data_IF_512205073017
#
_entry.id   IF_512205073017
#
_cell.length_a   1.000
_cell.length_b   1.000
_cell.length_c   1.000
_cell.angle_alpha   90.00
_cell.angle_beta   90.00
_cell.angle_gamma   90.00
#
_symmetry.space_group_name_H-M   'P 1'
#
loop_
_entity.id
_entity.type
_entity.pdbx_description
1 polymer ?
#
# COMPACT_ATOMS: atom_id res chain seq x y z
N UNK A 1 39.75 -34.72 50.98
CA UNK A 1 38.74 -33.91 50.54
C UNK A 1 38.09 -33.84 48.92
N UNK A 2 36.61 -34.60 48.46
CA UNK A 2 36.49 -34.39 47.20
C UNK A 2 36.16 -32.78 46.85
N UNK A 3 36.87 -32.47 46.00
CA UNK A 3 36.67 -31.14 45.46
C UNK A 3 36.09 -30.66 43.83
N UNK A 4 35.32 -31.31 43.54
CA UNK A 4 35.12 -31.13 42.36
C UNK A 4 33.67 -32.19 42.19
N UNK A 5 32.80 -31.83 41.86
CA UNK A 5 31.93 -33.00 41.38
C UNK A 5 32.26 -32.84 39.83
N UNK A 6 32.03 -33.79 38.88
CA UNK A 6 32.84 -34.30 38.14
C UNK A 6 31.26 -34.77 36.72
N UNK A 7 30.37 -35.32 37.48
CA UNK A 7 28.98 -35.70 36.80
C UNK A 7 28.00 -35.32 37.70
N UNK A 8 26.35 -34.75 37.29
CA UNK A 8 25.42 -34.70 38.36
C UNK A 8 24.73 -34.97 37.16
N UNK A 9 23.70 -36.29 37.30
CA UNK A 9 22.15 -36.38 36.82
C UNK A 9 20.88 -36.17 37.78
N UNK A 10 19.66 -35.78 37.02
CA UNK A 10 19.03 -35.36 37.57
C UNK A 10 17.71 -36.30 37.91
N UNK A 11 17.21 -36.68 39.12
CA UNK A 11 16.46 -37.49 39.69
C UNK A 11 15.05 -37.35 39.43
N UNK A 12 14.36 -37.95 38.78
CA UNK A 12 12.96 -37.88 38.22
C UNK A 12 11.95 -38.66 39.59
N UNK A 13 10.86 -37.73 39.73
CA UNK A 13 10.12 -38.01 40.62
C UNK A 13 8.80 -38.01 40.03
N UNK A 14 8.20 -39.42 40.53
CA UNK A 14 6.64 -39.51 39.51
C UNK A 14 5.42 -39.27 40.64
N UNK A 15 5.02 -38.39 40.48
CA UNK A 15 3.97 -38.32 41.28
C UNK A 15 2.59 -38.93 40.81
N UNK A 16 1.94 -39.65 40.99
CA UNK A 16 0.70 -39.99 40.81
C UNK A 16 -0.35 -40.19 41.55
N UNK A 17 -1.62 -40.06 41.18
CA UNK A 17 -3.03 -39.82 41.50
C UNK A 17 -4.16 -40.75 40.97
N UNK A 18 -5.49 -40.60 41.73
CA UNK A 18 -6.69 -41.52 40.91
C UNK A 18 -7.24 -40.46 39.90
N UNK A 19 -8.07 -41.09 38.83
CA UNK A 19 -8.47 -39.74 37.70
C UNK A 19 -9.42 -39.07 38.35
N UNK A 20 -10.13 -39.64 39.24
CA UNK A 20 -11.37 -38.73 40.19
C UNK A 20 -11.50 -38.06 40.91
N UNK A 21 -9.55 -37.83 41.26
CA UNK A 21 -9.25 -37.30 42.91
C UNK A 21 -9.32 -35.81 42.95
N UNK A 22 -9.54 -35.25 44.03
CA UNK A 22 -8.99 -33.65 43.82
C UNK A 22 -7.90 -33.13 43.44
N UNK A 23 -6.73 -33.86 43.31
CA UNK A 23 -5.57 -33.47 42.72
C UNK A 23 -5.56 -33.46 41.46
N UNK A 24 -6.24 -34.37 40.65
CA UNK A 24 -6.77 -34.51 39.32
C UNK A 24 -7.52 -34.05 38.40
N UNK A 25 -8.53 -33.27 39.48
CA UNK A 25 -9.18 -31.88 39.05
C UNK A 25 -8.55 -30.83 39.14
N UNK A 26 -7.62 -30.62 40.00
CA UNK A 26 -6.50 -29.52 39.79
C UNK A 26 -6.10 -29.44 39.00
N UNK A 27 -4.79 -30.22 38.69
CA UNK A 27 -4.36 -30.62 37.05
C UNK A 27 -4.94 -30.01 36.09
N UNK A 28 -6.52 -30.99 36.08
CA UNK A 28 -6.90 -30.78 34.61
C UNK A 28 -7.52 -29.23 34.55
N UNK A 29 -7.68 -28.49 35.65
CA UNK A 29 -7.89 -27.13 35.92
C UNK A 29 -7.07 -26.15 35.42
N UNK A 30 -5.52 -26.63 35.78
CA UNK A 30 -4.56 -26.04 35.03
C UNK A 30 -4.11 -26.17 33.96
N UNK A 31 -4.53 -27.23 33.35
CA UNK A 31 -4.12 -27.51 31.89
C UNK A 31 -5.37 -26.67 30.61
N UNK A 32 -6.65 -26.80 31.46
CA UNK A 32 -7.72 -26.23 30.89
C UNK A 32 -7.52 -24.95 30.71
N UNK A 33 -7.13 -24.14 32.01
CA UNK A 33 -7.10 -22.67 32.23
C UNK A 33 -5.69 -22.62 31.35
N UNK A 34 -4.58 -23.02 31.17
CA UNK A 34 -3.43 -22.54 30.61
C UNK A 34 -3.66 -22.65 29.11
N UNK A 35 -4.47 -23.79 28.50
CA UNK A 35 -5.16 -23.56 26.69
C UNK A 35 -6.35 -22.77 26.48
N UNK A 36 -6.71 -22.06 27.78
CA UNK A 36 -8.07 -20.96 27.32
C UNK A 36 -7.94 -19.85 27.55
N UNK A 37 -7.21 -19.46 28.44
CA UNK A 37 -6.74 -17.95 28.84
C UNK A 37 -5.83 -17.30 27.79
N UNK A 38 -4.92 -18.19 26.60
CA UNK A 38 -4.47 -17.63 26.06
C UNK A 38 -5.16 -17.41 24.02
N UNK A 39 -6.54 -18.16 24.41
CA UNK A 39 -7.03 -17.59 23.03
C UNK A 39 -8.12 -16.94 23.70
N UNK A 40 -8.58 -16.51 24.88
CA UNK A 40 -9.56 -14.94 25.63
C UNK A 40 -8.61 -13.92 25.34
N UNK A 41 -7.71 -14.20 25.44
CA UNK A 41 -6.54 -12.66 25.37
C UNK A 41 -6.04 -12.35 24.31
N UNK A 42 -5.97 -13.31 23.09
CA UNK A 42 -5.75 -13.03 21.49
C UNK A 42 -7.28 -12.86 21.13
N UNK A 43 -7.96 -13.33 21.17
CA UNK A 43 -9.32 -12.33 20.87
C UNK A 43 -9.18 -11.43 21.40
N UNK A 44 -9.24 -11.10 22.16
CA UNK A 44 -9.46 -9.83 22.81
C UNK A 44 -8.30 -8.46 22.54
N UNK A 45 -7.52 -9.25 22.30
CA UNK A 45 -5.96 -7.85 22.05
C UNK A 45 -6.34 -7.10 20.83
N UNK A 46 -7.08 -7.92 19.99
CA UNK A 46 -7.17 -7.42 18.53
C UNK A 46 -6.18 -7.29 17.67
N UNK A 47 -5.95 -8.65 17.72
CA UNK A 47 -4.81 -9.37 16.64
C UNK A 47 -4.59 -10.26 15.41
N UNK A 48 -6.05 -10.61 15.88
CA UNK A 48 -6.85 -11.65 14.71
C UNK A 48 -7.90 -11.26 14.17
N UNK A 49 -8.12 -12.04 13.03
CA UNK A 49 -9.36 -11.19 11.90
C UNK A 49 -9.62 -9.75 11.32
N UNK A 50 -8.18 -9.59 11.54
CA UNK A 50 -8.05 -8.16 10.80
C UNK A 50 -8.93 -7.86 9.65
N UNK A 51 -9.91 -6.98 9.54
CA UNK A 51 -10.49 -6.75 7.86
C UNK A 51 -9.57 -5.71 6.97
N UNK A 52 -8.91 -4.90 7.26
CA UNK A 52 -7.71 -4.02 6.56
C UNK A 52 -6.38 -4.13 6.82
N UNK A 53 -5.12 -4.25 6.35
CA UNK A 53 -3.72 -3.90 6.75
C UNK A 53 -3.11 -3.00 5.40
N UNK A 54 -2.13 -2.14 6.11
CA UNK A 54 -1.27 -1.17 4.98
C UNK A 54 -0.37 -1.69 5.05
N UNK A 55 0.34 -1.92 3.63
CA UNK A 55 1.66 -1.76 2.86
C UNK A 55 2.36 -0.70 2.57
N UNK A 56 3.33 -0.59 2.72
CA UNK A 56 4.20 0.57 2.27
C UNK A 56 4.50 -0.16 0.66
N UNK A 57 4.54 0.28 -0.62
CA UNK A 57 5.06 0.00 -1.68
C UNK A 57 5.34 1.29 -2.47
N UNK A 58 6.13 1.18 -2.92
CA UNK A 58 6.75 1.97 -4.00
C UNK A 58 6.34 1.64 -5.98
N UNK A 59 5.01 2.04 -6.48
CA UNK A 59 4.87 1.48 -7.62
C UNK A 59 6.03 1.97 -8.77
N UNK A 60 5.80 1.01 -9.31
CA UNK A 60 6.63 0.91 -10.81
C UNK A 60 6.04 2.41 -11.78
N UNK A 61 6.32 3.11 -11.66
CA UNK A 61 5.21 3.81 -12.59
C UNK A 61 6.18 4.05 -13.96
N UNK A 62 5.34 4.00 -14.93
CA UNK A 62 5.60 4.72 -16.43
C UNK A 62 4.66 5.24 -17.45
N UNK A 63 4.87 6.26 -17.44
CA UNK A 63 4.60 6.90 -18.74
C UNK A 63 4.27 6.67 -19.90
N UNK A 64 3.13 6.62 -19.95
CA UNK A 64 2.36 5.90 -21.49
C UNK A 64 2.55 6.52 -22.56
N UNK A 65 3.60 7.80 -22.64
CA UNK A 65 3.41 8.84 -23.64
C UNK A 65 1.97 9.04 -24.45
N UNK A 66 0.76 9.07 -23.76
CA UNK A 66 0.24 9.81 -24.06
C UNK A 66 -0.44 10.96 -23.43
N UNK A 67 -0.68 12.19 -23.70
CA UNK A 67 -0.79 13.20 -22.76
C UNK A 67 -1.89 14.12 -24.20
N UNK A 68 -2.85 14.62 -23.07
CA UNK A 68 -3.70 16.00 -23.69
C UNK A 68 -3.93 16.98 -22.71
N UNK A 69 -3.24 18.09 -23.24
CA UNK A 69 -3.17 19.63 -23.20
C UNK A 69 -3.85 20.55 -23.53
N UNK A 70 -4.95 20.65 -22.88
CA UNK A 70 -5.94 22.33 -23.26
C UNK A 70 -5.44 23.27 -22.78
N UNK A 71 -5.15 24.31 -23.37
CA UNK A 71 -4.96 25.92 -23.15
C UNK A 71 -5.85 26.41 -23.87
N UNK A 72 -7.03 27.00 -22.41
CA UNK A 72 -8.28 27.82 -22.80
C UNK A 72 -7.69 29.24 -22.85
N UNK A 73 -7.69 30.09 -23.85
CA UNK A 73 -7.05 31.80 -24.50
C UNK A 73 -8.45 32.47 -24.16
N UNK A 74 -9.60 31.81 -24.32
CA UNK A 74 -10.97 33.12 -24.29
C UNK A 74 -12.13 32.01 -24.31
N UNK A 75 -12.60 32.17 -23.17
CA UNK A 75 -14.24 31.51 -23.31
C UNK A 75 -15.03 31.45 -24.32
N UNK A 76 -14.97 31.99 -24.98
CA UNK A 76 -15.67 32.11 -26.48
C UNK A 76 -14.82 31.18 -27.71
N UNK A 77 -13.46 31.07 -27.85
CA UNK A 77 -12.96 30.61 -28.71
C UNK A 77 -12.58 29.00 -28.24
N UNK A 78 -12.23 28.28 -29.36
CA UNK A 78 -11.65 26.87 -28.92
C UNK A 78 -10.19 27.23 -28.53
N UNK A 79 -10.14 25.97 -26.96
CA UNK A 79 -8.53 25.74 -26.85
C UNK A 79 -7.62 25.65 -27.33
N UNK A 80 -6.67 25.86 -27.38
CA UNK A 80 -5.19 25.05 -28.28
C UNK A 80 -5.34 23.75 -27.34
N UNK A 81 -5.11 22.66 -28.10
CA UNK A 81 -5.15 21.52 -27.98
C UNK A 81 -3.81 20.85 -28.26
N UNK A 82 -2.70 20.12 -27.29
CA UNK A 82 -1.91 19.36 -27.74
C UNK A 82 -2.11 18.01 -27.78
N UNK A 83 -1.53 17.21 -28.50
CA UNK A 83 -2.13 15.63 -28.12
C UNK A 83 -1.30 14.98 -28.96
N UNK A 84 -1.33 13.88 -28.51
CA UNK A 84 -0.80 12.61 -29.11
C UNK A 84 -1.83 11.52 -29.62
N UNK A 85 -3.10 12.07 -29.26
CA UNK A 85 -4.47 11.10 -29.81
C UNK A 85 -4.84 11.79 -31.38
N UNK A 86 -5.61 10.85 -32.10
CA UNK A 86 -5.72 11.46 -33.54
C UNK A 86 -7.52 11.45 -33.53
N UNK A 87 -7.78 10.83 -32.28
CA UNK A 87 -9.61 10.94 -32.48
C UNK A 87 -10.41 11.19 -31.35
N UNK A 88 -11.02 11.93 -31.49
CA UNK A 88 -11.91 11.81 -30.40
C UNK A 88 -13.07 12.39 -30.84
N UNK A 89 -13.97 11.40 -29.95
CA UNK A 89 -15.51 11.08 -30.24
C UNK A 89 -16.02 11.16 -31.98
N UNK A 90 -15.01 10.49 -32.70
CA UNK A 90 -15.58 10.14 -34.38
C UNK A 90 -14.99 11.53 -35.21
N UNK A 91 -14.41 12.54 -34.17
CA UNK A 91 -13.61 13.83 -35.12
C UNK A 91 -12.31 14.07 -34.60
N UNK A 92 -11.44 14.35 -35.99
CA UNK A 92 -10.12 14.42 -35.77
C UNK A 92 -9.67 15.40 -34.77
N UNK A 93 -8.73 15.33 -34.45
CA UNK A 93 -7.97 16.20 -33.56
C UNK A 93 -6.71 16.21 -34.19
N UNK A 94 -6.50 17.69 -34.56
CA UNK A 94 -4.70 18.08 -34.59
C UNK A 94 -4.14 18.08 -33.56
N UNK A 95 -3.11 17.97 -33.32
CA UNK A 95 -1.58 18.57 -32.82
C UNK A 95 -1.07 19.61 -32.66
N UNK A 96 -1.60 20.77 -31.83
CA UNK A 96 -1.01 22.35 -32.43
C UNK A 96 0.15 22.82 -31.63
N UNK A 97 1.05 21.28 -30.91
CA UNK A 97 2.13 22.06 -30.47
C UNK A 97 3.16 21.87 -31.34
N UNK A 98 4.27 22.21 -31.22
CA UNK A 98 5.26 22.70 -32.21
C UNK A 98 6.11 21.65 -31.70
N UNK A 99 6.45 21.60 -30.64
CA UNK A 99 7.83 20.57 -29.79
C UNK A 99 7.33 20.08 -28.30
N UNK A 100 7.00 18.93 -28.24
CA UNK A 100 7.10 18.14 -26.91
C UNK A 100 8.27 17.74 -26.55
N UNK A 101 8.36 17.51 -25.61
CA UNK A 101 9.63 16.99 -25.00
C UNK A 101 9.30 16.06 -23.26
N UNK A 102 9.37 14.80 -23.16
CA UNK A 102 8.96 14.01 -22.64
C UNK A 102 10.63 13.53 -22.22
N UNK A 103 10.59 13.57 -20.58
CA UNK A 103 12.04 12.77 -19.67
C UNK A 103 11.95 12.22 -18.45
N UNK A 104 11.82 10.66 -19.03
CA UNK A 104 11.62 10.49 -16.99
C UNK A 104 12.90 9.63 -16.53
N UNK A 105 13.00 10.17 -15.66
CA UNK A 105 14.49 10.26 -14.89
C UNK A 105 14.20 9.29 -13.77
N UNK A 106 15.81 8.28 -13.63
CA UNK A 106 16.10 7.69 -12.66
C UNK A 106 17.24 8.49 -11.83
N UNK A 107 16.67 9.07 -10.91
CA UNK A 107 17.80 9.43 -9.77
C UNK A 107 18.81 8.71 -9.03
N UNK A 108 17.73 7.77 -8.74
CA UNK A 108 19.04 7.08 -7.63
C UNK A 108 19.85 5.34 -8.26
N UNK A 109 19.54 5.72 -9.73
CA UNK A 109 19.99 4.37 -10.62
C UNK A 109 19.46 2.94 -10.17
N UNK A 110 18.51 2.63 -9.55
CA UNK A 110 17.46 1.88 -9.06
C UNK A 110 16.94 1.23 -9.94
N UNK A 111 16.98 1.58 -11.40
CA UNK A 111 16.31 0.70 -12.89
C UNK A 111 15.08 1.34 -12.56
N UNK A 112 14.19 1.51 -11.60
CA UNK A 112 13.23 2.58 -11.62
C UNK A 112 12.64 3.95 -12.02
N UNK A 113 11.93 4.68 -12.75
CA UNK A 113 11.89 6.05 -12.45
C UNK A 113 11.18 6.20 -11.82
N UNK A 114 12.15 8.01 -11.23
CA UNK A 114 11.95 8.51 -9.67
C UNK A 114 11.18 9.65 -10.58
N UNK A 115 10.95 10.16 -11.40
CA UNK A 115 10.51 11.69 -12.17
C UNK A 115 10.09 11.70 -13.64
N UNK A 116 9.16 12.41 -14.16
CA UNK A 116 8.76 12.55 -14.97
C UNK A 116 8.87 14.19 -15.33
N UNK A 117 9.41 14.73 -16.73
CA UNK A 117 9.88 15.92 -17.32
C UNK A 117 8.95 16.00 -18.10
N UNK A 118 7.95 17.06 -18.45
CA UNK A 118 6.81 17.41 -19.58
C UNK A 118 7.55 18.78 -19.83
N UNK A 119 7.54 19.00 -21.06
CA UNK A 119 7.62 20.33 -21.70
C UNK A 119 6.71 20.39 -23.15
N UNK A 120 5.90 21.09 -23.31
CA UNK A 120 5.13 21.38 -24.58
C UNK A 120 5.01 22.96 -24.41
N UNK A 121 4.96 23.20 -25.93
CA UNK A 121 5.89 24.45 -26.81
C UNK A 121 4.85 24.37 -27.92
N UNK A 122 3.50 25.84 -27.84
CA UNK A 122 2.79 25.95 -28.97
C UNK A 122 2.61 27.73 -29.22
N UNK A 123 2.30 28.19 -30.52
CA UNK A 123 1.95 29.82 -30.70
C UNK A 123 0.50 29.99 -30.17
N UNK A 124 0.42 31.33 -29.19
CA UNK A 124 -1.25 32.26 -29.47
C UNK A 124 -1.08 33.33 -29.33
N UNK A 125 -2.64 33.74 -30.07
CA UNK A 125 -1.98 35.24 -30.34
C UNK A 125 -2.75 36.07 -29.06
N UNK A 126 -2.79 35.31 -28.12
CA UNK A 126 -3.77 35.90 -27.03
C UNK A 126 -3.42 35.16 -25.87
N UNK A 127 -3.03 35.55 -24.54
CA UNK A 127 -2.41 35.15 -23.13
C UNK A 127 -3.51 33.91 -22.69
N UNK A 128 -2.78 33.04 -22.47
CA UNK A 128 -3.42 31.71 -21.61
C UNK A 128 -4.53 32.00 -20.78
N UNK A 129 -5.53 31.81 -20.71
CA UNK A 129 -6.51 31.71 -18.93
C UNK A 129 -6.38 30.55 -18.31
N UNK A 130 -6.25 29.53 -18.48
CA UNK A 130 -6.30 28.26 -18.19
C UNK A 130 -5.60 27.32 -18.84
N UNK A 131 -5.13 26.30 -17.64
CA UNK A 131 -4.56 24.90 -18.52
C UNK A 131 -4.90 23.69 -17.93
N UNK A 132 -5.36 22.70 -19.14
CA UNK A 132 -5.77 20.99 -17.92
C UNK A 132 -4.81 20.82 -18.77
N UNK A 133 -4.10 19.61 -18.24
CA UNK A 133 -3.04 19.11 -19.06
C UNK A 133 -3.52 17.18 -18.19
N UNK A 134 -3.56 16.54 -19.21
CA UNK A 134 -3.86 15.02 -18.66
C UNK A 134 -2.79 14.16 -19.25
N UNK A 135 -1.97 13.46 -17.98
CA UNK A 135 -0.85 12.99 -18.37
C UNK A 135 -1.25 11.33 -18.08
N UNK A 136 -0.91 10.23 -19.00
CA UNK A 136 -1.66 8.79 -18.78
C UNK A 136 -0.67 8.11 -18.25
N UNK A 137 -0.56 7.38 -17.12
CA UNK A 137 0.22 6.80 -16.32
C UNK A 137 0.27 4.98 -16.53
N UNK A 138 0.82 4.35 -16.28
CA UNK A 138 0.93 2.74 -15.43
C UNK A 138 1.75 3.10 -14.63
N UNK A 139 0.76 2.44 -13.45
CA UNK A 139 1.33 1.81 -12.52
C UNK A 139 1.06 0.29 -11.93
N UNK A 140 2.42 -0.17 -12.04
CA UNK A 140 2.48 -2.08 -11.69
C UNK A 140 2.87 -1.57 -9.85
N UNK A 141 1.84 -2.52 -9.44
CA UNK A 141 2.37 -3.10 -8.43
C UNK A 141 2.88 -4.60 -8.23
N UNK A 142 3.18 -5.17 -7.53
CA UNK A 142 4.73 -6.02 -7.71
C UNK A 142 5.01 -7.35 -6.63
N UNK A 143 4.67 -6.33 -5.11
CA UNK A 143 5.47 -7.06 -4.00
C UNK A 143 4.42 -7.95 -3.51
N UNK A 144 2.99 -6.96 -2.64
CA UNK A 144 2.14 -8.02 -2.30
C UNK A 144 1.08 -8.25 -3.27
N UNK A 145 1.07 -7.53 -4.52
CA UNK A 145 -0.40 -7.90 -5.34
C UNK A 145 0.45 -7.30 -6.01
N UNK A 146 0.23 -8.50 -7.91
CA UNK A 146 0.14 -7.78 -8.89
C UNK A 146 -1.10 -7.49 -9.60
N UNK A 147 -0.79 -6.22 -9.79
CA UNK A 147 -1.78 -5.06 -9.98
C UNK A 147 -1.26 -4.40 -11.25
N UNK A 148 -1.51 -4.10 -12.94
CA UNK A 148 -1.41 -3.29 -13.37
C UNK A 148 -2.66 -2.44 -13.71
N UNK A 149 -2.17 -0.83 -13.78
CA UNK A 149 -3.63 0.13 -13.85
C UNK A 149 -2.96 1.47 -14.77
N UNK A 150 -3.57 1.32 -15.22
CA UNK A 150 -3.80 2.55 -16.46
C UNK A 150 -4.54 3.70 -15.72
N UNK A 151 -3.99 4.98 -15.71
CA UNK A 151 -4.42 5.76 -14.50
C UNK A 151 -4.13 7.17 -15.54
N UNK A 152 -4.89 8.22 -15.14
CA UNK A 152 -4.81 9.33 -15.52
C UNK A 152 -4.09 10.51 -14.26
N UNK A 153 -2.85 11.25 -14.19
CA UNK A 153 -2.51 12.43 -13.64
C UNK A 153 -3.54 13.70 -14.73
N UNK A 154 -4.13 14.22 -13.69
CA UNK A 154 -5.30 15.60 -13.99
C UNK A 154 -4.27 16.88 -13.40
N UNK A 155 -3.92 17.58 -14.52
CA UNK A 155 -3.55 19.04 -13.54
C UNK A 155 -3.99 20.14 -14.11
N UNK A 156 -4.73 20.84 -13.43
CA UNK A 156 -6.17 21.95 -13.81
C UNK A 156 -5.56 23.40 -13.03
N UNK A 157 -5.18 24.18 -13.78
CA UNK A 157 -4.88 25.57 -12.88
C UNK A 157 -5.35 26.81 -14.14
N UNK A 158 -6.35 27.26 -13.32
CA UNK A 158 -6.35 28.80 -14.06
C UNK A 158 -5.37 29.74 -13.47
N UNK A 159 -5.27 30.53 -14.54
CA UNK A 159 -3.70 31.62 -14.43
C UNK A 159 -4.58 32.84 -14.73
N UNK A 160 -4.37 33.86 -13.29
CA UNK A 160 -4.56 35.10 -12.78
C UNK A 160 -4.10 36.23 -13.92
N UNK A 161 -2.69 35.70 -14.13
CA UNK A 161 -1.77 36.67 -15.30
C UNK A 161 -1.37 35.90 -16.37
N UNK A 162 -0.90 36.85 -17.16
CA UNK A 162 -0.62 37.05 -18.77
C UNK A 162 0.99 36.16 -18.39
N UNK A 163 0.73 34.79 -18.89
CA UNK A 163 1.92 33.88 -18.64
C UNK A 163 2.45 33.60 -19.91
N UNK A 164 4.03 33.86 -20.20
CA UNK A 164 5.14 33.39 -21.60
C UNK A 164 5.10 32.16 -21.29
N UNK A 165 5.70 31.37 -19.53
CA UNK A 165 6.35 29.98 -19.37
C UNK A 165 5.57 29.85 -18.12
N UNK A 166 4.47 28.36 -17.96
CA UNK A 166 3.70 28.20 -16.99
C UNK A 166 4.92 26.54 -16.71
N UNK A 167 5.34 26.61 -15.32
CA UNK A 167 6.17 25.52 -14.86
C UNK A 167 5.12 24.62 -13.16
N UNK A 168 5.07 23.86 -13.19
CA UNK A 168 4.31 22.95 -12.38
C UNK A 168 5.28 22.25 -11.54
N UNK A 169 4.93 21.23 -10.31
CA UNK A 169 5.90 20.90 -9.86
C UNK A 169 4.73 20.12 -9.00
N UNK A 170 4.78 18.84 -8.83
CA UNK A 170 4.00 17.69 -7.50
C UNK A 170 4.41 16.60 -7.92
N UNK A 171 3.36 15.81 -6.56
CA UNK A 171 3.79 14.62 -6.12
C UNK A 171 2.82 13.63 -6.81
N UNK A 172 3.07 12.57 -7.24
CA UNK A 172 2.23 11.66 -8.45
C UNK A 172 2.68 10.58 -7.54
N UNK A 173 0.89 10.32 -7.44
CA UNK A 173 0.78 9.30 -6.00
C UNK A 173 -0.73 8.18 -6.59
N UNK A 174 -0.38 6.89 -6.22
CA UNK A 174 -1.87 6.12 -6.50
C UNK A 174 -2.58 6.27 -5.46
N UNK A 175 -4.07 6.87 -5.66
CA UNK A 175 -5.01 7.15 -5.01
C UNK A 175 -5.82 6.06 -4.78
N UNK A 176 -5.91 5.40 -3.07
CA UNK A 176 -6.70 4.35 -3.11
C UNK A 176 -8.31 4.71 -2.84
N UNK A 177 -9.66 4.34 -3.58
CA UNK A 177 -10.72 3.94 -2.73
C UNK A 177 -11.18 2.59 -2.31
N UNK A 178 -10.88 1.88 -3.14
CA UNK A 178 -11.11 0.60 -2.51
C UNK A 178 -9.91 -0.20 -2.35
N UNK A 179 -10.75 -1.61 -1.82
CA UNK A 179 -9.67 -2.35 -1.01
C UNK A 179 -9.14 -3.33 -2.34
N UNK A 180 -8.12 -3.52 -2.34
CA UNK A 180 -6.77 -5.00 -3.00
C UNK A 180 -7.31 -6.16 -1.96
N UNK A 181 -7.42 -7.06 -2.73
CA UNK A 181 -7.69 -8.54 -1.76
C UNK A 181 -6.40 -8.89 -1.99
N UNK A 182 -5.28 -9.67 -0.68
CA UNK A 182 -4.33 -10.13 -0.67
C UNK A 182 -4.35 -11.29 -1.86
N UNK A 183 -3.57 -11.66 -2.82
CA UNK A 183 -2.87 -12.78 -3.58
C UNK A 183 -3.90 -12.92 -4.94
N UNK A 184 -4.31 -11.96 -5.45
CA UNK A 184 -5.01 -12.07 -6.62
C UNK A 184 -4.38 -10.77 -7.44
N UNK A 185 -4.21 -11.22 -9.18
CA UNK A 185 -4.32 -10.74 -10.45
C UNK A 185 -5.05 -10.04 -10.42
N UNK A 186 -4.63 -8.76 -10.85
CA UNK A 186 -5.81 -7.25 -10.69
C UNK A 186 -5.82 -6.74 -11.96
N UNK A 187 -6.60 -7.15 -13.02
CA UNK A 187 -6.65 -6.85 -14.85
C UNK A 187 -7.54 -6.34 -14.86
N UNK A 188 -8.94 -5.41 -13.97
CA UNK A 188 -9.71 -4.71 -14.06
C UNK A 188 -9.39 -3.36 -14.73
N UNK A 189 -8.22 -2.84 -14.63
CA UNK A 189 -7.58 -1.76 -14.90
C UNK A 189 -6.07 -1.56 -15.99
N UNK A 190 -6.24 -3.27 -16.83
CA UNK A 190 -5.17 -3.28 -17.87
C UNK A 190 -5.60 -3.14 -19.51
N UNK A 191 -6.13 -2.12 -19.75
CA UNK A 191 -6.72 -1.76 -20.74
C UNK A 191 -6.61 -0.08 -21.17
N UNK A 192 -6.04 -0.35 -22.33
CA UNK A 192 -5.64 1.59 -22.72
C UNK A 192 -7.14 2.54 -22.53
N UNK A 193 -6.77 3.44 -21.99
CA UNK A 193 -8.00 4.53 -22.31
C UNK A 193 -7.47 5.76 -23.29
N UNK A 194 -8.65 5.29 -24.24
CA UNK A 194 -8.72 5.86 -25.04
C UNK A 194 -9.41 7.29 -25.14
N UNK A 195 -9.24 8.42 -25.90
CA UNK A 195 -10.16 9.74 -26.04
C UNK A 195 -10.91 9.64 -27.45
N UNK A 196 -11.43 8.34 -27.74
CA UNK A 196 -12.65 7.99 -28.61
C UNK A 196 -13.76 7.49 -28.22
N UNK A 197 -13.74 7.17 -26.68
CA UNK A 197 -14.92 6.49 -26.46
C UNK A 197 -14.93 7.52 -25.06
N UNK A 198 -14.52 8.70 -24.76
CA UNK A 198 -15.18 9.27 -23.91
C UNK A 198 -15.57 10.70 -23.86
N UNK A 199 -15.82 11.57 -23.75
CA UNK A 199 -16.41 12.63 -23.84
C UNK A 199 -14.87 13.12 -22.73
N UNK A 200 -14.63 14.34 -22.55
CA UNK A 200 -13.65 15.15 -21.40
C UNK A 200 -14.16 14.75 -20.19
N UNK A 201 -15.58 15.26 -20.22
CA UNK A 201 -16.46 15.39 -19.01
C UNK A 201 -16.63 13.61 -18.13
N UNK A 202 -16.59 12.99 -19.36
CA UNK A 202 -16.95 11.45 -18.79
C UNK A 202 -16.07 11.23 -18.52
N UNK A 203 -14.99 11.32 -19.33
CA UNK A 203 -13.19 10.85 -18.74
C UNK A 203 -12.80 10.91 -17.42
N UNK A 204 -12.96 12.46 -16.83
CA UNK A 204 -12.53 12.91 -15.73
C UNK A 204 -13.59 12.42 -14.69
N UNK A 205 -15.01 12.52 -14.84
CA UNK A 205 -15.97 11.57 -13.84
C UNK A 205 -15.53 9.71 -13.67
N UNK A 206 -14.94 9.59 -15.09
CA UNK A 206 -15.39 7.64 -15.05
C UNK A 206 -13.73 7.50 -14.36
N UNK A 207 -12.52 8.81 -14.60
CA UNK A 207 -10.82 8.18 -13.66
C UNK A 207 -11.46 8.75 -11.94
N UNK A 208 -12.35 9.86 -11.72
CA UNK A 208 -12.56 10.04 -10.19
C UNK A 208 -14.05 8.72 -9.73
N UNK A 209 -14.33 7.80 -10.71
CA UNK A 209 -15.14 6.87 -9.87
C UNK A 209 -14.52 5.65 -9.68
N UNK A 210 -12.89 5.59 -10.55
CA UNK A 210 -12.26 4.23 -10.23
C UNK A 210 -12.09 4.33 -8.63
N UNK A 211 -11.58 3.18 -8.33
CA UNK A 211 -11.19 2.20 -7.30
C UNK A 211 -9.64 3.13 -6.96
N UNK A 212 -8.80 2.96 -8.16
CA UNK A 212 -7.33 2.94 -8.18
C UNK A 212 -7.80 4.59 -9.40
N UNK A 213 -6.84 5.61 -8.59
CA UNK A 213 -6.73 6.88 -9.41
C UNK A 213 -5.10 7.25 -9.62
N UNK A 214 -4.19 7.78 -10.57
CA UNK A 214 -3.37 8.42 -10.16
C UNK A 214 -4.23 10.00 -9.40
N UNK A 215 -3.44 10.50 -8.58
CA UNK A 215 -3.95 12.05 -8.33
C UNK A 215 -2.24 12.39 -8.05
N UNK A 216 -2.65 13.77 -8.40
CA UNK A 216 -1.14 14.97 -8.46
C UNK A 216 -1.15 15.64 -7.09
N UNK A 217 -0.45 15.20 -5.78
CA UNK A 217 -0.59 15.86 -4.51
C UNK A 217 0.79 17.03 -4.42
N UNK A 218 0.34 17.88 -3.54
CA UNK A 218 1.47 19.28 -3.35
C UNK A 218 2.25 20.18 -4.88
N UNK A 219 0.96 20.47 -5.16
CA UNK A 219 0.94 21.37 -6.44
C UNK A 219 1.86 22.37 -6.65
N UNK A 220 2.72 22.93 -6.99
CA UNK A 220 3.49 24.11 -7.32
C UNK A 220 3.59 24.87 -8.11
N UNK A 221 2.49 25.76 -8.51
CA UNK A 221 2.58 26.41 -9.89
C UNK A 221 4.08 28.02 -9.88
N UNK A 222 4.54 27.67 -10.53
CA UNK A 222 5.38 29.46 -10.84
C UNK A 222 5.39 29.66 -12.71
N UNK A 223 5.41 30.83 -12.72
CA UNK A 223 4.90 31.41 -14.44
C UNK A 223 5.89 32.56 -14.59
N UNK A 224 6.87 32.54 -15.39
CA UNK A 224 7.26 33.70 -16.13
C UNK A 224 6.37 34.59 -16.76
N UNK A 225 6.18 36.00 -16.04
CA UNK A 225 5.42 37.18 -16.33
C UNK A 225 5.31 37.61 -18.16
N UNK A 226 4.33 38.25 -18.68
CA UNK A 226 4.48 38.78 -19.90
C UNK A 226 3.95 37.81 -21.07
N UNK A 227 3.48 38.08 -21.96
CA UNK A 227 2.75 37.40 -23.16
C UNK A 227 3.47 38.28 -24.40
N UNK A 228 4.18 37.41 -25.34
CA UNK A 228 4.35 37.84 -26.65
C UNK A 228 4.12 36.78 -27.65
N UNK A 229 3.33 37.21 -28.83
CA UNK A 229 2.50 36.74 -29.78
C UNK A 229 3.45 36.03 -30.51
N UNK A 230 4.83 36.76 -30.84
CA UNK A 230 5.17 35.65 -31.83
C UNK A 230 6.53 34.94 -31.13
N UNK A 231 6.48 34.76 -30.07
CA UNK A 231 6.95 33.75 -29.12
C UNK A 231 6.48 32.65 -28.68
N UNK A 232 6.64 30.99 -28.29
CA UNK A 232 5.92 30.09 -28.17
C UNK A 232 5.56 29.98 -26.64
N UNK A 233 4.56 29.90 -26.09
CA UNK A 233 4.19 29.44 -24.96
C UNK A 233 4.63 28.09 -24.04
N UNK A 234 5.18 27.92 -23.26
CA UNK A 234 5.77 27.15 -23.05
C UNK A 234 4.84 26.45 -21.82
N UNK A 235 4.42 25.43 -21.52
CA UNK A 235 3.74 24.43 -20.28
C UNK A 235 5.14 22.86 -20.00
N UNK A 236 5.55 23.35 -18.92
CA UNK A 236 6.60 22.47 -18.10
C UNK A 236 5.86 21.96 -16.92
N UNK A 237 6.03 20.76 -16.91
CA UNK A 237 5.56 19.98 -15.49
C UNK A 237 6.72 19.25 -15.21
N UNK A 238 6.85 18.67 -13.75
CA UNK A 238 7.78 18.17 -13.41
C UNK A 238 6.80 17.44 -12.28
N UNK A 239 7.15 15.50 -12.50
CA UNK A 239 5.88 15.06 -11.31
C UNK A 239 7.29 14.12 -10.71
N UNK A 240 6.69 14.27 -9.42
CA UNK A 240 8.02 13.08 -8.88
C UNK A 240 7.14 11.97 -8.13
N UNK A 241 7.58 10.72 -8.41
CA UNK A 241 6.77 9.53 -8.17
C UNK A 241 7.04 8.94 -6.72
N UNK A 242 5.95 8.53 -5.99
CA UNK A 242 6.05 8.93 -4.52
C UNK A 242 5.60 7.67 -4.22
N UNK A 243 6.19 7.35 -2.68
CA UNK A 243 5.95 5.56 -2.08
C UNK A 243 4.52 5.97 -1.64
N UNK A 244 3.56 4.86 -1.72
CA UNK A 244 2.00 4.62 -1.44
C UNK A 244 1.93 3.68 -0.86
N UNK A 245 1.18 4.42 0.57
CA UNK A 245 0.59 2.53 1.65
C UNK A 245 -0.88 2.23 1.09
N UNK A 246 -0.20 1.34 0.45
CA UNK A 246 -1.82 0.17 -0.28
C UNK A 246 -2.40 -0.37 0.84
N UNK A 247 -3.54 -0.29 1.11
CA UNK A 247 -4.47 -0.89 1.82
C UNK A 247 -4.49 -2.07 1.29
N UNK A 248 -4.82 -3.49 1.71
CA UNK A 248 -5.48 -4.44 1.05
C UNK A 248 -6.11 -5.75 2.57
N UNK A 249 -6.85 -6.51 1.89
CA UNK A 249 -6.99 -6.81 3.06
C UNK A 249 -6.42 -8.79 3.00
N UNK A 250 -5.81 -8.86 4.58
CA UNK A 250 -5.08 -9.74 4.33
C UNK A 250 -5.69 -11.27 4.19
N UNK A 251 -5.24 -12.55 3.33
CA UNK A 251 -5.69 -13.60 3.21
C UNK A 251 -6.11 -14.31 4.65
N UNK A 252 -6.97 -15.86 4.68
CA UNK A 252 -6.87 -16.64 5.80
C UNK A 252 -5.52 -17.38 6.07
N UNK A 253 -4.66 -17.52 5.37
CA UNK A 253 -3.39 -18.00 5.43
C UNK A 253 -2.81 -17.06 6.59
N UNK A 254 -2.70 -15.28 6.00
CA UNK A 254 -1.75 -14.62 6.64
C UNK A 254 -2.32 -14.34 8.07
N UNK A 255 -3.87 -14.35 8.21
CA UNK A 255 -4.73 -14.43 9.47
C UNK A 255 -4.20 -15.25 10.43
N UNK A 256 -4.22 -16.79 9.77
CA UNK A 256 -4.05 -17.83 10.56
C UNK A 256 -2.35 -17.87 11.19
N UNK A 257 -1.45 -17.71 10.48
CA UNK A 257 -0.10 -17.25 10.66
C UNK A 257 0.33 -16.49 11.74
N UNK A 258 -0.50 -15.07 11.91
CA UNK A 258 -0.14 -14.40 12.84
C UNK A 258 -1.25 -14.97 14.34
N UNK A 259 -2.49 -15.57 14.04
CA UNK A 259 -2.91 -15.85 15.10
C UNK A 259 -2.25 -17.37 15.55
N UNK A 260 -1.56 -17.89 14.95
CA UNK A 260 -0.58 -18.97 15.58
C UNK A 260 0.65 -18.65 16.14
N UNK A 261 1.18 -17.49 15.59
CA UNK A 261 2.17 -16.84 16.67
C UNK A 261 1.56 -16.12 17.57
N UNK A 262 0.59 -15.51 17.95
CA UNK A 262 0.45 -14.76 19.33
C UNK A 262 -0.46 -15.96 20.02
N UNK A 263 -1.16 -17.20 19.80
CA UNK A 263 -1.47 -17.85 20.39
C UNK A 263 -0.28 -18.84 21.39
N UNK A 264 0.39 -19.37 20.25
CA UNK A 264 1.71 -19.67 20.89
C UNK A 264 2.50 -19.48 22.06
N UNK A 265 2.69 -18.11 21.42
CA UNK A 265 3.52 -16.92 22.64
C UNK A 265 2.89 -17.17 23.55
N UNK A 266 1.59 -16.74 24.09
CA UNK A 266 1.03 -17.04 24.99
C UNK A 266 0.91 -18.30 25.82
N UNK A 267 0.34 -19.06 25.18
CA UNK A 267 0.46 -20.39 25.88
C UNK A 267 1.88 -21.12 25.95
N UNK A 268 3.16 -20.41 25.92
CA UNK A 268 4.62 -21.14 25.98
C UNK A 268 4.19 -20.24 27.76
N UNK A 269 4.46 -18.96 27.50
CA UNK A 269 3.78 -18.52 29.29
C UNK A 269 3.02 -19.27 30.09
N UNK A 270 1.68 -19.27 29.70
CA UNK A 270 0.78 -19.84 30.90
C UNK A 270 1.06 -21.25 31.05
N UNK A 271 1.59 -22.14 30.20
CA UNK A 271 1.70 -23.18 30.14
C UNK A 271 3.03 -23.56 31.77
N UNK A 272 3.76 -22.66 30.88
CA UNK A 272 5.31 -22.11 32.15
C UNK A 272 4.69 -22.06 33.87
N UNK A 273 3.94 -21.01 33.47
CA UNK A 273 3.53 -20.93 34.94
C UNK A 273 2.16 -21.72 35.73
N UNK A 274 1.68 -22.25 34.41
CA UNK A 274 0.80 -23.46 35.28
C UNK A 274 1.55 -24.81 35.94
N UNK A 275 2.84 -24.93 34.87
CA UNK A 275 3.83 -26.46 35.55
C UNK A 275 4.57 -25.86 36.89
N UNK A 276 4.61 -24.55 36.93
CA UNK A 276 6.00 -24.26 38.32
C UNK A 276 4.82 -24.19 39.34
N UNK A 277 3.51 -23.31 39.09
CA UNK A 277 2.43 -23.63 39.87
C UNK A 277 1.95 -25.05 40.73
N UNK A 278 2.14 -25.72 39.55
CA UNK A 278 1.86 -27.39 40.02
C UNK A 278 2.38 -27.91 40.60
N UNK A 279 4.47 -27.60 40.25
CA UNK A 279 5.50 -28.24 40.74
C UNK A 279 5.59 -27.72 42.62
N UNK A 280 5.73 -26.59 42.25
CA UNK A 280 5.08 -26.15 44.03
C UNK A 280 3.96 -26.37 44.75
N UNK A 281 2.86 -26.98 44.29
CA UNK A 281 1.76 -27.47 44.68
C UNK A 281 2.37 -28.80 45.24
N UNK A 282 3.08 -29.52 44.53
CA UNK A 282 3.30 -31.36 44.41
C UNK A 282 4.36 -31.23 45.63
N UNK A 283 5.57 -30.88 45.51
CA UNK A 283 6.39 -30.37 46.47
C UNK A 283 6.37 -29.96 47.49
N UNK A 284 4.95 -29.49 48.02
CA UNK A 284 4.91 -28.66 49.49
C UNK A 284 3.26 -29.65 49.97
N UNK A 285 3.63 -30.92 49.16
CA UNK A 285 2.34 -31.76 49.17
C UNK A 285 0.85 -31.32 49.91
N UNK A 286 1.15 -30.25 49.43
CA UNK A 286 -0.71 -29.75 49.10
C UNK A 286 -1.94 -30.76 48.32
N UNK A 287 -1.80 -30.68 47.61
CA UNK A 287 -2.19 -31.89 46.62
C UNK A 287 -1.97 -33.38 47.07
N UNK A 288 -2.78 -34.52 47.81
CA UNK A 288 -2.86 -35.56 48.16
C UNK A 288 -2.52 -36.87 46.64
N UNK A 289 -1.19 -36.91 46.86
CA UNK A 289 -0.37 -37.83 45.53
C UNK A 289 0.54 -38.79 46.19
N UNK A 290 0.48 -40.13 45.58
CA UNK A 290 2.07 -40.77 45.84
C UNK A 290 2.82 -40.70 45.44
N UNK A 291 3.94 -40.44 45.84
CA UNK A 291 5.33 -40.65 44.85
C UNK A 291 5.77 -41.68 44.70
N UNK A 292 6.36 -42.02 43.62
CA UNK A 292 7.18 -43.35 43.03
C UNK A 292 8.43 -43.08 43.01
N UNK A 293 9.64 -43.35 44.05
CA UNK A 293 10.89 -43.20 44.66
C UNK A 293 11.45 -44.05 43.49
N UNK A 294 11.99 -43.50 42.53
CA UNK A 294 13.03 -44.76 41.90
C UNK A 294 13.61 -46.06 42.17
N UNK A 295 14.19 -45.82 42.89
CA UNK A 295 15.00 -46.70 44.43
C UNK A 295 14.03 -47.49 45.09
N UNK A 296 12.70 -47.00 45.39
CA UNK A 296 11.83 -47.91 46.58
C UNK A 296 11.10 -49.12 45.76
N UNK A 297 11.23 -49.61 44.75
CA UNK A 297 11.01 -50.52 44.14
C UNK A 297 11.77 -51.74 43.49
N UNK A 298 12.38 -51.93 45.01
CA UNK A 298 13.09 -53.60 44.89
C UNK A 298 11.78 -54.40 46.09
#
# INVERSE_FOLDING_TARGET
MAAIEIFSSTVVYKYKSRIYSFASIVVLLFIVLSLITPLFIVYHAGGVWMRNRMHAETPDVHFEYKYLLLAEVDPYEAPIVCTTFTTYKENEIIDQCIMTKVRENDLNNDGRKDSLKFEAHFYTDKPVKSVKLLLFFNFQLKHLIEATIESIGVFDHALNREAQEIRFFGDLELRQKGLLRSGGLYETYNHSIELSDYTLDELLLYNFNRKFSARITNERVTWRNGFFSDQTVAVIGELFYVENFIHYQPSVWEELKWAWVQYLSCLLVFAYVSKHILVFLFTNRYLNTYIVKPWANK
#
